data_IF_965171216594
#
_entry.id   IF_965171216594
#
_cell.length_a   1.000
_cell.length_b   1.000
_cell.length_c   1.000
_cell.angle_alpha   90.00
_cell.angle_beta   90.00
_cell.angle_gamma   90.00
#
_symmetry.space_group_name_H-M   'P 1'
#
loop_
_entity.id
_entity.type
_entity.pdbx_description
1 polymer ?
#
# COMPACT_ATOMS: atom_id res chain seq x y z
N UNK A 1 0.49 2.72 20.34
CA UNK A 1 1.55 2.49 19.59
C UNK A 1 1.49 3.96 18.46
N UNK A 2 1.99 5.01 18.77
CA UNK A 2 1.82 6.06 17.84
C UNK A 2 2.70 5.61 17.10
N UNK A 3 3.20 6.06 15.71
CA UNK A 3 3.50 5.84 14.21
C UNK A 3 5.17 6.20 14.59
N UNK A 4 5.40 7.49 15.11
CA UNK A 4 6.58 7.84 15.86
C UNK A 4 7.48 7.17 16.64
N UNK A 5 6.67 6.69 17.57
CA UNK A 5 7.40 5.57 18.67
C UNK A 5 7.89 4.09 18.04
N UNK A 6 7.30 4.12 16.63
CA UNK A 6 8.21 2.99 15.93
C UNK A 6 9.32 3.69 15.31
N UNK A 7 9.47 4.44 14.61
CA UNK A 7 10.51 5.60 14.22
C UNK A 7 11.93 5.09 15.17
N UNK A 8 11.91 4.72 16.59
CA UNK A 8 12.91 4.77 17.35
C UNK A 8 13.44 3.49 17.39
N UNK A 9 12.46 2.41 16.33
CA UNK A 9 12.75 1.14 16.36
C UNK A 9 13.34 0.74 15.05
N UNK A 10 13.41 1.65 14.30
CA UNK A 10 13.97 1.42 13.33
C UNK A 10 15.45 1.28 13.17
N UNK A 11 16.00 0.10 13.06
CA UNK A 11 17.72 0.27 12.78
C UNK A 11 18.52 0.94 11.93
N UNK A 12 19.25 1.83 12.86
CA UNK A 12 20.16 2.81 11.84
C UNK A 12 21.57 2.26 10.85
N UNK A 13 21.75 0.96 11.21
CA UNK A 13 22.41 0.50 10.90
C UNK A 13 22.67 -0.45 9.40
N UNK A 14 20.78 -0.60 8.42
CA UNK A 14 20.56 -0.89 7.64
C UNK A 14 19.32 -0.89 6.92
N UNK A 15 19.14 -1.14 5.33
CA UNK A 15 17.91 -0.81 4.90
C UNK A 15 16.72 -1.35 5.58
N UNK A 16 15.92 -0.70 5.96
CA UNK A 16 14.08 -1.18 6.28
C UNK A 16 13.13 -1.19 4.88
N UNK A 17 12.39 -1.93 5.00
CA UNK A 17 11.11 -1.75 3.70
C UNK A 17 10.08 -1.97 5.24
N UNK A 18 9.42 -1.02 4.28
CA UNK A 18 7.57 -0.58 4.99
C UNK A 18 6.88 -1.12 4.46
N UNK A 19 5.98 -1.78 4.55
CA UNK A 19 4.63 -2.23 3.26
C UNK A 19 3.61 -1.30 4.31
N UNK A 20 2.82 -0.25 3.30
CA UNK A 20 1.73 -0.08 4.14
C UNK A 20 0.66 0.47 2.82
N UNK A 21 -0.68 0.33 3.77
CA UNK A 21 -1.99 0.91 2.89
C UNK A 21 -1.87 2.46 2.23
N UNK A 22 -2.29 3.20 1.11
CA UNK A 22 -2.50 4.33 0.72
C UNK A 22 -3.43 4.73 2.10
N UNK A 23 -3.24 6.26 2.22
CA UNK A 23 -4.25 6.95 2.74
C UNK A 23 -5.60 6.84 2.53
N UNK A 24 -5.97 7.69 3.92
CA UNK A 24 -7.48 7.77 3.37
C UNK A 24 -8.18 8.32 2.29
N UNK A 25 -8.78 7.54 1.90
CA UNK A 25 -9.62 8.12 0.10
C UNK A 25 -11.14 8.77 -0.24
N UNK A 26 -11.13 8.78 -0.66
CA UNK A 26 -12.69 9.55 -1.34
C UNK A 26 -13.11 7.36 -0.91
N UNK A 27 -14.69 7.84 -1.11
CA UNK A 27 -15.67 6.45 -1.41
C UNK A 27 -15.68 5.90 -2.99
N UNK A 28 -15.37 4.75 -3.23
CA UNK A 28 -15.52 4.27 -4.46
C UNK A 28 -16.80 3.60 -4.81
N UNK A 29 -17.35 4.48 -5.57
CA UNK A 29 -18.80 4.19 -5.81
C UNK A 29 -19.00 3.55 -6.88
N UNK A 30 -17.97 3.02 -7.90
CA UNK A 30 -18.30 1.67 -8.52
C UNK A 30 -17.01 0.97 -8.94
N UNK A 31 -17.03 -0.46 -9.50
CA UNK A 31 -16.31 -0.98 -10.01
C UNK A 31 -15.18 -0.09 -10.94
N UNK A 32 -15.85 0.61 -11.76
CA UNK A 32 -14.43 1.18 -12.86
C UNK A 32 -13.85 2.47 -11.97
N UNK A 33 -14.62 2.92 -10.83
CA UNK A 33 -13.64 4.23 -10.66
C UNK A 33 -12.81 3.23 -9.10
N UNK A 34 -12.76 2.50 -8.59
CA UNK A 34 -12.02 1.41 -7.97
C UNK A 34 -10.95 1.44 -8.27
N UNK A 35 -9.60 2.13 -9.50
CA UNK A 35 -8.33 2.27 -9.43
C UNK A 35 -8.34 4.06 -9.30
N UNK A 36 -8.95 4.95 -9.80
CA UNK A 36 -8.76 6.30 -10.31
C UNK A 36 -9.13 6.68 -8.72
N UNK A 37 -10.05 6.35 -7.83
CA UNK A 37 -10.67 6.94 -6.40
C UNK A 37 -9.16 7.54 -6.17
N UNK A 38 -9.82 8.73 -5.75
CA UNK A 38 -8.05 9.55 -4.91
C UNK A 38 -8.31 9.62 -3.60
N UNK A 39 -7.47 10.24 -3.05
CA UNK A 39 -6.76 10.27 -1.56
C UNK A 39 -8.26 11.55 -1.34
N UNK A 40 -8.85 11.13 0.21
CA UNK A 40 -9.24 13.27 0.73
C UNK A 40 -8.26 14.46 0.67
N UNK A 41 -8.71 15.29 1.22
CA UNK A 41 -7.58 16.28 1.87
C UNK A 41 -7.04 16.23 2.93
N UNK A 42 -7.89 15.32 3.66
CA UNK A 42 -7.02 14.39 4.86
C UNK A 42 -6.07 13.58 5.02
N UNK A 43 -7.01 12.65 4.00
CA UNK A 43 -5.03 11.95 3.34
C UNK A 43 -4.15 12.22 2.66
N UNK A 44 -3.68 13.38 2.22
CA UNK A 44 -3.11 13.78 1.91
C UNK A 44 -2.29 14.61 2.82
N UNK A 45 -2.89 15.19 3.60
CA UNK A 45 -2.19 16.22 4.89
C UNK A 45 -1.94 15.61 5.68
N UNK A 46 -2.07 13.84 6.02
CA UNK A 46 -1.63 13.15 7.01
C UNK A 46 -0.26 12.38 6.09
N UNK A 47 -0.69 11.82 5.14
CA UNK A 47 0.47 11.34 4.15
C UNK A 47 2.04 12.77 4.23
N UNK A 48 1.85 14.02 4.47
CA UNK A 48 2.74 14.66 4.15
C UNK A 48 2.90 15.02 5.86
N UNK A 49 2.42 14.82 6.61
CA UNK A 49 2.97 14.81 7.93
C UNK A 49 4.22 13.76 8.35
N UNK A 50 3.33 12.18 7.84
CA UNK A 50 4.09 11.69 7.63
C UNK A 50 5.80 11.45 6.75
N UNK A 51 5.95 11.90 5.90
CA UNK A 51 6.77 12.73 5.24
C UNK A 51 7.69 13.42 6.12
N UNK A 52 7.52 14.00 7.05
CA UNK A 52 7.78 15.24 7.79
C UNK A 52 8.23 14.27 8.87
N UNK A 53 7.64 13.48 9.61
CA UNK A 53 8.17 12.32 10.35
C UNK A 53 9.90 11.73 9.79
N UNK A 54 9.46 11.31 8.73
CA UNK A 54 10.69 10.69 8.27
C UNK A 54 12.09 11.14 7.41
N UNK A 55 11.63 12.74 7.54
CA UNK A 55 12.94 13.91 7.15
C UNK A 55 14.20 13.38 7.82
N UNK A 56 14.33 12.86 9.01
CA UNK A 56 15.72 12.52 9.46
C UNK A 56 16.37 11.29 8.77
N UNK A 57 15.73 10.35 7.90
CA UNK A 57 16.35 9.50 7.74
C UNK A 57 17.06 9.98 6.34
N UNK A 58 18.22 9.08 6.03
CA UNK A 58 19.27 9.79 4.87
C UNK A 58 18.54 9.34 3.35
N UNK A 59 17.80 8.48 3.39
CA UNK A 59 17.31 8.24 1.90
C UNK A 59 15.72 7.79 2.18
N UNK A 60 14.90 8.07 1.72
CA UNK A 60 13.49 7.40 1.60
C UNK A 60 13.33 6.89 -0.12
N UNK A 61 13.11 5.92 -0.49
CA UNK A 61 12.67 5.69 -1.71
C UNK A 61 11.22 5.00 -1.43
N UNK A 62 10.18 5.58 -1.99
CA UNK A 62 8.68 5.19 -2.47
C UNK A 62 8.20 5.01 -3.79
N UNK A 63 7.67 3.42 -2.92
CA UNK A 63 7.29 2.62 -4.47
C UNK A 63 5.68 2.73 -4.13
N UNK A 64 5.14 2.66 -5.26
CA UNK A 64 3.55 2.19 -5.58
C UNK A 64 2.98 1.53 -6.52
N UNK A 65 1.47 1.24 -5.81
CA UNK A 65 0.59 0.34 -6.90
C UNK A 65 0.34 1.25 -8.12
N UNK A 66 0.17 0.96 -9.42
CA UNK A 66 -0.45 1.63 -10.18
C UNK A 66 -1.47 2.50 -10.13
N UNK A 67 -2.83 1.84 -8.68
CA UNK A 67 -3.64 2.46 -8.45
C UNK A 67 -3.35 4.28 -7.77
N UNK A 68 -4.34 5.20 -8.03
CA UNK A 68 -4.05 6.40 -8.68
C UNK A 68 -3.86 6.74 -6.76
N UNK A 69 -4.57 6.85 -5.96
CA UNK A 69 -4.73 7.01 -4.25
C UNK A 69 -3.00 6.39 -3.81
N UNK A 70 -2.66 5.53 -4.52
CA UNK A 70 -1.08 4.90 -3.72
C UNK A 70 -0.43 5.84 -4.44
N UNK A 71 -0.15 6.27 -5.34
CA UNK A 71 0.74 7.33 -6.28
C UNK A 71 0.46 8.36 -5.42
N UNK A 72 -0.80 8.99 -4.86
CA UNK A 72 -0.80 10.33 -4.17
C UNK A 72 -0.46 10.14 -3.04
N UNK A 73 -0.67 8.88 -2.28
CA UNK A 73 0.41 8.53 -0.67
C UNK A 73 1.81 8.93 -0.98
N UNK A 74 2.19 8.03 -2.04
CA UNK A 74 3.46 8.27 -1.90
C UNK A 74 4.60 9.62 -2.32
N UNK A 75 3.71 10.31 -3.62
CA UNK A 75 3.96 11.69 -3.46
C UNK A 75 3.65 12.42 -2.34
N UNK A 76 2.75 12.92 -1.63
CA UNK A 76 2.66 13.43 -0.41
C UNK A 76 3.19 13.19 0.66
N UNK A 77 3.77 11.69 1.01
CA UNK A 77 4.93 11.90 1.63
C UNK A 77 6.66 11.84 1.12
N UNK A 78 6.90 12.34 -0.17
CA UNK A 78 7.72 12.62 -0.61
C UNK A 78 8.02 14.23 -0.37
N UNK A 79 6.63 15.24 -1.01
CA UNK A 79 6.56 16.22 -0.75
C UNK A 79 6.82 16.45 1.12
N UNK A 80 6.24 16.22 1.53
CA UNK A 80 6.45 16.26 3.20
C UNK A 80 8.14 16.17 3.79
N UNK A 81 8.37 14.70 3.42
CA UNK A 81 10.25 14.69 4.00
C UNK A 81 10.71 15.74 2.83
N UNK A 82 10.70 15.74 1.40
CA UNK A 82 11.22 17.51 1.07
C UNK A 82 11.22 18.50 1.68
N UNK A 83 9.69 18.55 2.00
CA UNK A 83 9.73 20.33 2.44
C UNK A 83 10.30 20.03 4.02
N UNK A 84 10.67 19.16 4.67
CA UNK A 84 11.22 19.21 5.76
C UNK A 84 13.03 18.78 6.35
N UNK A 85 13.22 19.45 4.79
CA UNK A 85 14.33 19.45 4.25
C UNK A 85 15.28 17.52 4.33
N UNK A 86 14.53 16.20 4.25
CA UNK A 86 14.64 15.39 4.22
C UNK A 86 15.08 14.71 2.55
N UNK A 87 15.84 13.56 1.98
CA UNK A 87 15.54 13.24 0.80
C UNK A 87 14.98 11.94 0.79
N UNK A 88 14.07 12.30 -0.04
CA UNK A 88 12.46 11.48 -0.50
C UNK A 88 12.88 11.51 -1.93
N UNK A 89 12.45 9.75 -3.06
CA UNK A 89 12.72 9.97 -4.04
C UNK A 89 11.23 8.59 -4.18
N UNK A 90 10.37 9.59 -5.32
CA UNK A 90 9.28 7.99 -5.62
C UNK A 90 9.82 7.26 -7.10
N UNK A 91 9.49 6.40 -6.99
CA UNK A 91 9.48 5.89 -8.49
C UNK A 91 8.33 4.71 -8.73
N UNK A 92 8.56 4.59 -9.87
CA UNK A 92 7.40 3.90 -11.47
C UNK A 92 6.96 3.18 -10.04
N UNK A 93 5.42 2.82 -10.92
CA UNK A 93 4.15 2.19 -10.19
C UNK A 93 4.57 0.55 -9.98
N UNK A 94 4.51 -0.32 -9.30
CA UNK A 94 4.90 -1.78 -9.32
C UNK A 94 3.46 -2.54 -9.56
N UNK A 95 3.52 -3.09 -10.53
CA UNK A 95 1.89 -3.96 -10.05
C UNK A 95 1.62 -4.96 -8.84
N UNK A 96 3.25 -5.86 -8.74
CA UNK A 96 2.89 -6.31 -7.34
C UNK A 96 2.64 -6.01 -6.04
N UNK A 97 2.61 -4.56 -6.15
CA UNK A 97 2.13 -4.03 -4.77
C UNK A 97 0.59 -3.79 -5.02
N UNK A 98 0.05 -3.86 -6.36
CA UNK A 98 -1.34 -3.61 -6.48
C UNK A 98 -2.79 -4.92 -6.18
N UNK A 99 -2.09 -5.77 -5.42
CA UNK A 99 -2.58 -7.04 -4.96
C UNK A 99 -2.56 -7.65 -6.57
N UNK A 100 -1.07 -8.60 -6.82
CA UNK A 100 -1.09 -9.55 -7.74
C UNK A 100 -1.71 -10.63 -7.24
N UNK A 101 -2.26 -11.04 -6.00
CA UNK A 101 -3.23 -12.03 -5.83
C UNK A 101 -4.51 -11.84 -6.35
N UNK A 102 -4.72 -11.18 -6.88
CA UNK A 102 -6.28 -11.08 -7.53
C UNK A 102 -6.21 -11.50 -8.86
N UNK A 103 -7.07 -12.62 -9.29
CA UNK A 103 -6.75 -13.37 -10.44
C UNK A 103 -8.24 -12.89 -11.41
N UNK A 104 -9.22 -12.74 -11.09
CA UNK A 104 -10.18 -12.12 -11.56
C UNK A 104 -10.47 -10.76 -10.67
N UNK A 105 -10.41 -9.76 -11.26
CA UNK A 105 -10.24 -8.41 -10.36
C UNK A 105 -11.91 -7.73 -10.53
N UNK A 106 -12.06 -7.76 -11.58
CA UNK A 106 -13.44 -7.40 -12.24
C UNK A 106 -14.57 -7.88 -11.45
N UNK A 107 -14.97 -9.22 -11.46
CA UNK A 107 -15.03 -9.86 -10.85
C UNK A 107 -15.31 -9.85 -8.95
N UNK A 108 -14.33 -9.89 -8.73
CA UNK A 108 -13.66 -9.81 -7.53
C UNK A 108 -14.33 -8.59 -6.70
N UNK A 109 -14.30 -7.10 -7.11
CA UNK A 109 -14.80 -6.03 -7.08
C UNK A 109 -16.15 -6.06 -7.37
N UNK A 110 -17.14 -6.37 -7.90
CA UNK A 110 -18.49 -6.96 -8.33
C UNK A 110 -18.82 -7.83 -6.81
N UNK A 111 -18.51 -8.45 -6.34
CA UNK A 111 -18.54 -9.14 -5.24
C UNK A 111 -18.41 -8.56 -4.21
N UNK A 112 -17.25 -7.54 -3.97
CA UNK A 112 -17.41 -6.87 -2.68
C UNK A 112 -18.04 -5.56 -3.08
N UNK A 113 -18.25 -5.19 -3.99
CA UNK A 113 -19.58 -4.47 -4.08
C UNK A 113 -21.39 -4.95 -3.58
N UNK A 114 -21.37 -5.85 -3.85
CA UNK A 114 -22.47 -6.43 -3.76
C UNK A 114 -22.83 -6.89 -1.88
N UNK A 115 -21.45 -7.71 -1.38
CA UNK A 115 -21.51 -8.16 -0.29
C UNK A 115 -20.74 -7.54 0.72
N UNK A 116 -20.06 -6.71 0.66
CA UNK A 116 -19.25 -6.49 1.55
C UNK A 116 -17.93 -6.88 1.51
N UNK A 117 -16.67 -5.47 1.76
CA UNK A 117 -15.80 -6.02 1.99
C UNK A 117 -15.38 -6.78 2.36
N UNK A 118 -16.20 -7.11 3.84
CA UNK A 118 -15.95 -7.69 4.63
C UNK A 118 -16.25 -9.43 4.93
N UNK A 119 -17.40 -9.49 4.15
CA UNK A 119 -17.81 -10.64 3.91
C UNK A 119 -16.72 -11.49 2.92
N UNK A 120 -16.03 -10.70 1.64
CA UNK A 120 -15.14 -10.78 1.04
C UNK A 120 -14.01 -11.75 1.68
N UNK A 121 -13.12 -10.86 2.70
CA UNK A 121 -12.37 -11.18 3.38
C UNK A 121 -12.45 -12.52 3.96
N UNK A 122 -13.51 -12.36 4.64
CA UNK A 122 -13.71 -13.55 5.88
C UNK A 122 -13.91 -14.71 4.79
N UNK A 123 -14.48 -14.92 3.24
CA UNK A 123 -14.83 -16.11 3.09
C UNK A 123 -13.41 -16.16 2.11
N UNK A 124 -12.14 -15.25 1.73
CA UNK A 124 -11.01 -15.25 1.36
C UNK A 124 -10.39 -15.84 1.87
N UNK A 125 -10.26 -15.69 3.24
CA UNK A 125 -9.09 -16.19 4.23
C UNK A 125 -10.10 -17.77 5.31
N UNK A 126 -10.93 -18.36 4.53
CA UNK A 126 -11.56 -19.92 5.08
C UNK A 126 -11.60 -20.61 3.89
N UNK A 127 -11.07 -20.00 2.44
CA UNK A 127 -11.01 -20.75 1.49
C UNK A 127 -12.34 -21.11 1.02
N UNK A 128 -13.31 -20.17 1.11
CA UNK A 128 -14.91 -20.30 0.40
C UNK A 128 -15.21 -19.49 -0.60
N UNK A 129 -14.40 -18.92 -0.87
CA UNK A 129 -14.26 -18.12 -2.36
C UNK A 129 -14.64 -19.02 -3.81
N UNK A 130 -14.64 -18.97 -4.62
CA UNK A 130 -14.50 -19.78 -5.96
C UNK A 130 -13.53 -19.42 -6.50
N UNK A 131 -13.29 -20.61 -6.77
CA UNK A 131 -11.81 -20.77 -7.66
C UNK A 131 -11.72 -19.85 -8.81
N UNK A 132 -9.99 -19.20 -8.86
CA UNK A 132 -9.93 -18.57 -10.07
C UNK A 132 -10.30 -17.00 -9.78
N UNK A 133 -11.09 -16.85 -8.57
CA UNK A 133 -11.14 -15.49 -8.62
C UNK A 133 -9.72 -14.34 -7.78
N UNK A 134 -9.49 -14.95 -6.46
CA UNK A 134 -7.88 -14.79 -5.94
C UNK A 134 -7.26 -15.76 -5.48
N UNK A 135 -5.93 -16.12 -5.33
CA UNK A 135 -5.24 -17.20 -4.84
C UNK A 135 -5.74 -17.17 -3.72
N UNK A 136 -5.41 -18.22 -3.19
CA UNK A 136 -5.20 -18.92 -1.26
C UNK A 136 -4.27 -17.82 -0.68
N UNK A 137 -5.16 -17.53 0.48
CA UNK A 137 -4.58 -16.66 0.97
C UNK A 137 -3.39 -16.68 2.09
N UNK A 138 -2.73 -17.83 2.28
CA UNK A 138 -1.57 -18.21 2.69
C UNK A 138 -0.36 -18.01 1.65
N UNK A 139 -0.77 -18.11 0.56
CA UNK A 139 -0.19 -17.85 -0.38
C UNK A 139 0.45 -16.73 -1.09
N UNK A 140 -1.03 -15.78 -0.93
CA UNK A 140 -1.03 -14.50 -1.64
C UNK A 140 -0.03 -13.65 0.09
N UNK A 141 -0.12 -14.34 0.58
CA UNK A 141 1.09 -13.40 1.82
C UNK A 141 2.54 -14.00 1.66
N UNK A 142 2.72 -15.15 1.56
CA UNK A 142 3.83 -15.95 1.30
C UNK A 142 4.52 -14.81 0.21
N UNK A 143 3.75 -14.75 -1.28
CA UNK A 143 4.08 -14.45 -2.02
C UNK A 143 4.20 -12.95 -2.03
N UNK A 144 3.49 -12.02 -0.82
CA UNK A 144 3.85 -10.28 -1.20
C UNK A 144 4.83 -10.49 0.02
N UNK A 145 5.50 -11.16 0.76
CA UNK A 145 7.37 -11.53 1.55
C UNK A 145 7.92 -11.54 0.57
N UNK A 146 7.64 -12.52 -0.20
CA UNK A 146 8.81 -12.87 -1.10
C UNK A 146 9.28 -11.92 -2.07
N UNK A 147 8.00 -11.01 -2.94
CA UNK A 147 8.30 -9.82 -3.79
C UNK A 147 8.94 -8.41 -3.28
N UNK A 148 8.87 -8.58 -1.40
CA UNK A 148 9.42 -7.28 -0.91
C UNK A 148 11.33 -7.79 -0.66
N UNK A 149 11.14 -9.37 -0.89
CA UNK A 149 12.74 -9.25 -0.60
C UNK A 149 13.51 -9.13 -1.58
N UNK A 150 12.58 -9.92 -3.12
CA UNK A 150 13.39 -9.79 -3.82
C UNK A 150 13.82 -8.58 -5.13
N UNK A 151 12.41 -7.78 -4.83
CA UNK A 151 12.37 -6.57 -5.84
C UNK A 151 13.00 -5.65 -5.35
N UNK A 152 12.94 -5.14 -3.86
CA UNK A 152 13.54 -4.26 -3.07
C UNK A 152 14.91 -4.55 -2.04
N UNK A 153 15.22 -5.75 -2.87
CA UNK A 153 16.56 -6.03 -1.97
C UNK A 153 17.12 -6.11 -0.21
N UNK A 154 15.76 -6.53 0.20
CA UNK A 154 15.70 -6.59 1.47
C UNK A 154 15.65 -7.97 2.23
N UNK A 155 16.90 -8.59 3.20
CA UNK A 155 16.61 -9.20 4.12
C UNK A 155 15.96 -9.34 4.97
N UNK A 156 14.85 -10.12 4.59
CA UNK A 156 13.72 -10.55 5.17
C UNK A 156 14.59 -11.59 6.79
#
# INVERSE_FOLDING_TARGET
MRFSEWLDLVPADRAVAVLMRHAERNPIESVRDSLEARLTAKGIKDSELLGRELSGFPRIELHHSPVERCRQTARAIATGCTDAGGNASVFGSDTILGGPYMLDWRRAMALVMERGAGWFVKKWFTGELEPGLVTDAHEAARQQLENLADVYHVRL
#
